data_IF_568125484771
#
_entry.id   IF_568125484771
#
_cell.length_a   1.000
_cell.length_b   1.000
_cell.length_c   1.000
_cell.angle_alpha   90.00
_cell.angle_beta   90.00
_cell.angle_gamma   90.00
#
_symmetry.space_group_name_H-M   'P 1'
#
loop_
_entity.id
_entity.type
_entity.pdbx_description
1 polymer ?
#
# COMPACT_ATOMS: atom_id res chain seq x y z
N UNK A 1 -19.04 26.38 2.98
CA UNK A 1 -18.58 25.47 4.12
C UNK A 1 -19.49 25.57 5.46
N UNK A 2 -20.29 24.40 5.87
CA UNK A 2 -21.46 25.03 6.69
C UNK A 2 -21.18 24.52 8.22
N UNK A 3 -21.55 25.28 9.20
CA UNK A 3 -22.29 25.20 10.40
C UNK A 3 -22.00 24.11 10.82
N UNK A 4 -21.61 23.02 10.92
CA UNK A 4 -21.80 21.32 11.45
C UNK A 4 -21.04 22.25 13.23
N UNK A 5 -22.16 21.92 13.71
CA UNK A 5 -21.76 21.53 15.32
C UNK A 5 -20.46 20.54 15.63
N UNK A 6 -19.48 20.84 16.39
CA UNK A 6 -18.66 20.05 16.87
C UNK A 6 -19.26 18.50 17.36
N UNK A 7 -19.38 17.77 16.32
CA UNK A 7 -19.90 16.95 16.81
C UNK A 7 -18.90 15.99 18.33
N UNK A 8 -19.53 15.62 19.12
CA UNK A 8 -18.68 14.96 20.29
C UNK A 8 -18.43 13.74 19.64
N UNK A 9 -17.02 13.48 19.27
CA UNK A 9 -16.16 12.65 18.49
C UNK A 9 -16.04 11.47 19.87
N UNK A 10 -16.32 10.01 19.43
CA UNK A 10 -15.88 8.78 20.46
C UNK A 10 -14.29 8.54 20.31
N UNK A 11 -13.39 9.37 21.36
CA UNK A 11 -11.77 8.56 22.03
C UNK A 11 -11.90 6.85 21.56
N UNK A 12 -12.61 6.71 22.58
CA UNK A 12 -12.40 5.39 22.64
C UNK A 12 -12.75 3.99 21.76
N UNK A 13 -12.66 3.84 21.25
CA UNK A 13 -13.91 2.85 19.60
C UNK A 13 -13.19 1.94 20.31
N UNK A 14 -14.40 0.50 20.32
CA UNK A 14 -14.54 -0.65 20.62
C UNK A 14 -14.77 -1.45 19.55
N UNK A 15 -15.26 -1.09 18.18
CA UNK A 15 -15.46 -1.15 17.21
C UNK A 15 -14.42 -1.15 15.87
N UNK A 16 -13.54 -2.60 15.31
CA UNK A 16 -12.72 -2.74 14.77
C UNK A 16 -13.43 -2.93 13.46
N UNK A 17 -12.02 -2.24 12.07
CA UNK A 17 -12.65 -3.33 10.95
C UNK A 17 -12.64 -4.92 11.16
N UNK A 18 -12.93 -5.54 10.65
CA UNK A 18 -13.74 -7.15 10.21
C UNK A 18 -14.16 -7.61 11.55
N UNK A 19 -14.66 -7.04 12.32
CA UNK A 19 -15.58 -7.39 13.42
C UNK A 19 -16.98 -7.94 12.55
N UNK A 20 -16.97 -8.78 13.67
CA UNK A 20 -19.14 -9.01 13.06
C UNK A 20 -20.31 -8.12 14.08
N UNK A 21 -20.74 -7.54 13.41
CA UNK A 21 -21.74 -6.71 14.03
C UNK A 21 -23.26 -7.16 13.78
N UNK A 22 -24.10 -6.97 14.58
CA UNK A 22 -25.62 -6.87 14.10
C UNK A 22 -26.34 -5.75 14.36
N UNK A 23 -27.27 -5.24 13.65
CA UNK A 23 -28.14 -4.32 13.58
C UNK A 23 -29.07 -4.21 14.73
N UNK A 24 -28.94 -3.05 15.76
CA UNK A 24 -29.93 -3.25 16.55
C UNK A 24 -30.93 -2.00 16.12
N UNK A 25 -30.65 -1.23 15.38
CA UNK A 25 -31.56 -0.37 14.99
C UNK A 25 -31.45 0.50 13.72
N UNK A 26 -32.46 1.09 12.45
CA UNK A 26 -32.33 1.24 11.07
C UNK A 26 -32.96 -0.01 10.43
N UNK A 27 -32.94 0.72 8.75
CA UNK A 27 -33.72 -0.41 7.89
C UNK A 27 -33.73 -1.81 8.01
N UNK A 28 -32.41 -1.94 8.16
CA UNK A 28 -32.17 -4.02 8.59
C UNK A 28 -31.97 -4.09 9.63
N UNK A 29 -32.78 -4.17 10.65
CA UNK A 29 -32.45 -4.19 12.18
C UNK A 29 -32.62 -5.79 12.19
N UNK A 30 -31.99 -6.47 13.45
CA UNK A 30 -31.76 -7.83 13.11
C UNK A 30 -30.91 -8.87 12.35
N UNK A 31 -30.19 -7.62 11.64
CA UNK A 31 -29.13 -8.34 10.41
C UNK A 31 -27.79 -8.17 11.03
N UNK A 32 -27.37 -9.13 10.37
CA UNK A 32 -26.05 -9.61 10.93
C UNK A 32 -25.08 -9.49 9.88
N UNK A 33 -23.93 -8.63 10.22
CA UNK A 33 -22.46 -8.43 8.83
C UNK A 33 -21.12 -8.06 9.57
N UNK A 34 -20.29 -8.06 8.27
CA UNK A 34 -19.03 -7.45 8.63
C UNK A 34 -19.10 -6.09 8.48
N UNK A 35 -17.83 -5.45 9.38
CA UNK A 35 -17.31 -4.36 9.07
C UNK A 35 -16.34 -4.45 7.97
N UNK A 36 -16.89 -3.73 7.20
CA UNK A 36 -15.59 -3.28 5.79
C UNK A 36 -14.99 -1.93 6.59
N UNK A 37 -15.46 -0.94 7.04
CA UNK A 37 -14.76 0.21 7.05
C UNK A 37 -15.52 0.74 8.00
N UNK A 38 -14.22 1.61 9.28
CA UNK A 38 -14.79 2.64 10.10
C UNK A 38 -14.23 4.10 9.88
N UNK A 39 -15.36 4.86 9.78
CA UNK A 39 -15.13 5.97 9.66
C UNK A 39 -15.19 7.58 10.94
N UNK A 40 -13.93 7.02 11.57
CA UNK A 40 -13.88 7.84 13.17
C UNK A 40 -13.85 9.25 12.99
N UNK A 41 -14.42 10.12 12.13
CA UNK A 41 -14.54 11.34 11.76
C UNK A 41 -15.68 11.44 12.09
N UNK A 42 -16.64 10.65 11.90
CA UNK A 42 -18.33 10.91 11.69
C UNK A 42 -18.53 9.79 12.81
N UNK A 43 -18.13 9.23 13.78
CA UNK A 43 -18.45 8.24 14.56
C UNK A 43 -19.64 7.45 13.64
N UNK A 44 -18.75 6.75 12.46
CA UNK A 44 -19.91 5.83 11.76
C UNK A 44 -19.24 4.83 11.57
N UNK A 45 -19.68 3.64 10.93
CA UNK A 45 -19.30 2.24 10.45
C UNK A 45 -20.12 1.84 9.20
N UNK A 46 -19.09 0.80 7.78
CA UNK A 46 -19.63 0.59 7.21
C UNK A 46 -20.02 -0.97 7.28
N UNK A 47 -20.82 -1.60 7.02
CA UNK A 47 -20.73 -2.74 7.36
C UNK A 47 -21.70 -3.75 5.74
N UNK A 48 -21.17 -4.39 5.39
CA UNK A 48 -21.13 -5.35 4.20
C UNK A 48 -22.53 -5.67 3.79
N UNK A 49 -23.27 -5.23 2.77
CA UNK A 49 -24.56 -5.45 2.37
C UNK A 49 -25.43 -4.96 2.68
N UNK A 50 -25.25 -3.84 3.86
CA UNK A 50 -26.32 -3.55 4.67
C UNK A 50 -26.47 -1.95 4.25
N UNK A 51 -27.79 -1.40 4.77
CA UNK A 51 -27.92 0.01 4.47
C UNK A 51 -27.59 0.74 3.16
N UNK A 52 -28.15 0.00 2.17
CA UNK A 52 -27.93 -0.02 0.71
C UNK A 52 -28.85 0.94 0.14
N UNK A 53 -28.15 2.07 -0.41
CA UNK A 53 -28.95 3.16 -0.80
C UNK A 53 -28.76 2.93 -2.43
N UNK A 54 -29.27 3.20 -3.14
CA UNK A 54 -29.30 3.39 -4.56
C UNK A 54 -28.38 4.97 -4.91
N UNK A 55 -27.88 4.82 -6.06
CA UNK A 55 -26.85 6.05 -6.53
C UNK A 55 -27.44 6.03 -7.60
N UNK A 56 -27.76 7.15 -8.55
CA UNK A 56 -27.38 7.80 -9.97
C UNK A 56 -26.08 7.82 -10.40
N UNK A 57 -25.67 7.18 -10.71
CA UNK A 57 -24.10 7.81 -11.42
C UNK A 57 -24.27 7.95 -13.02
N UNK A 58 -23.81 9.46 -13.30
CA UNK A 58 -24.00 9.65 -15.02
C UNK A 58 -23.01 9.48 -15.36
N UNK A 59 -23.27 8.96 -16.90
CA UNK A 59 -22.62 7.88 -17.85
C UNK A 59 -20.93 9.16 -17.67
N UNK A 60 -19.31 8.42 -18.01
CA UNK A 60 -18.42 9.01 -18.17
C UNK A 60 -17.21 8.81 -19.16
N UNK A 61 -16.41 9.19 -19.45
CA UNK A 61 -15.44 8.34 -20.17
C UNK A 61 -14.63 6.69 -18.61
N UNK A 62 -14.63 5.63 -19.47
CA UNK A 62 -14.35 4.62 -18.86
C UNK A 62 -15.39 3.92 -17.75
N UNK A 63 -16.60 4.87 -17.02
CA UNK A 63 -17.73 4.03 -16.77
C UNK A 63 -19.01 4.35 -17.16
N UNK A 64 -19.44 3.49 -16.85
CA UNK A 64 -20.65 2.78 -17.64
C UNK A 64 -21.81 3.62 -16.70
N UNK A 65 -22.82 4.37 -16.92
CA UNK A 65 -23.93 5.35 -16.29
C UNK A 65 -24.76 4.36 -15.87
N UNK A 66 -25.78 4.19 -14.76
CA UNK A 66 -26.57 3.52 -14.39
C UNK A 66 -27.07 4.08 -12.63
N UNK A 67 -27.80 2.61 -12.39
CA UNK A 67 -28.10 2.84 -10.82
C UNK A 67 -26.93 1.87 -9.97
N UNK A 68 -26.59 2.05 -9.10
CA UNK A 68 -25.54 1.20 -8.25
C UNK A 68 -26.11 1.72 -6.87
N UNK A 69 -26.35 0.14 -6.24
CA UNK A 69 -26.55 -0.11 -4.89
C UNK A 69 -25.16 0.22 -4.37
N UNK A 70 -24.95 1.39 -3.27
CA UNK A 70 -24.14 1.18 -2.62
C UNK A 70 -24.24 1.22 -1.40
N UNK A 71 -23.59 0.57 -0.18
CA UNK A 71 -23.43 0.71 0.83
C UNK A 71 -23.14 2.19 1.64
N UNK A 72 -24.31 2.26 2.53
CA UNK A 72 -24.31 3.40 3.18
C UNK A 72 -23.64 3.42 4.26
N UNK A 73 -23.57 4.49 5.45
CA UNK A 73 -22.55 4.16 6.53
C UNK A 73 -24.04 4.22 7.58
N UNK A 74 -23.68 3.39 9.02
CA UNK A 74 -24.59 3.40 9.98
C UNK A 74 -23.80 4.15 10.93
N UNK A 75 -24.67 5.39 12.02
CA UNK A 75 -24.07 5.00 13.03
C UNK A 75 -23.45 4.26 14.35
N UNK A 76 -22.34 3.81 14.87
CA UNK A 76 -21.59 3.15 15.92
C UNK A 76 -22.89 3.36 17.02
N UNK A 77 -23.76 4.24 17.61
CA UNK A 77 -24.27 3.74 18.49
C UNK A 77 -25.68 2.26 18.04
N UNK A 78 -26.09 2.52 16.49
CA UNK A 78 -26.58 1.30 16.28
C UNK A 78 -26.69 -0.10 15.94
N UNK A 79 -24.94 -0.06 16.10
CA UNK A 79 -24.04 -1.71 15.78
C UNK A 79 -24.03 -2.14 16.95
N UNK A 80 -23.95 -3.25 17.26
CA UNK A 80 -23.19 -4.36 18.44
C UNK A 80 -22.60 -5.44 18.03
N UNK A 81 -21.17 -5.35 18.93
CA UNK A 81 -20.80 -6.73 18.17
C UNK A 81 -21.39 -7.97 18.78
N UNK A 82 -21.01 -9.01 17.71
CA UNK A 82 -21.59 -10.56 18.28
C UNK A 82 -20.73 -11.18 19.30
N UNK A 83 -20.86 -11.67 19.73
CA UNK A 83 -20.22 -12.71 20.80
C UNK A 83 -20.02 -14.24 20.15
N UNK A 84 -18.96 -14.79 19.31
CA UNK A 84 -18.47 -15.35 19.09
C UNK A 84 -18.60 -17.08 19.13
N UNK A 85 -19.08 -17.30 20.85
CA UNK A 85 -19.52 -17.95 20.89
C UNK A 85 -20.94 -18.18 21.26
N UNK A 86 -21.73 -16.95 21.48
CA UNK A 86 -23.10 -17.72 21.67
C UNK A 86 -24.31 -17.16 20.54
N UNK A 87 -23.56 -16.04 19.69
CA UNK A 87 -24.49 -15.39 18.49
C UNK A 87 -25.09 -14.05 19.06
N UNK A 88 -25.13 -14.36 20.01
CA UNK A 88 -25.66 -13.11 20.92
C UNK A 88 -25.26 -11.28 20.76
N UNK A 89 -25.43 -9.87 20.70
CA UNK A 89 -25.21 -8.97 20.54
C UNK A 89 -24.81 -9.01 22.27
N UNK A 90 -23.61 -8.15 22.04
CA UNK A 90 -22.93 -8.16 23.26
C UNK A 90 -22.07 -7.04 23.55
N UNK A 91 -21.65 -6.22 24.45
CA UNK A 91 -21.26 -5.26 24.57
C UNK A 91 -19.52 -5.51 25.28
N UNK A 92 -18.81 -4.65 24.52
CA UNK A 92 -17.05 -4.79 24.34
C UNK A 92 -16.82 -4.14 25.82
N UNK A 93 -16.16 -4.76 26.71
CA UNK A 93 -15.47 -4.63 27.74
C UNK A 93 -13.87 -4.84 26.99
N UNK A 94 -12.77 -4.47 28.45
CA UNK A 94 -11.26 -4.71 27.73
C UNK A 94 -10.71 -5.12 29.21
N UNK A 95 -10.27 -6.60 29.16
CA UNK A 95 -9.19 -6.63 30.39
C UNK A 95 -7.54 -6.77 30.00
N UNK A 96 -6.81 -7.19 30.79
CA UNK A 96 -5.91 -7.62 30.71
C UNK A 96 -5.37 -8.47 31.18
N UNK A 97 -4.58 -9.89 30.45
CA UNK A 97 -4.59 -10.85 30.98
C UNK A 97 -3.33 -10.89 31.94
N UNK A 98 -2.73 -12.03 32.60
CA UNK A 98 -1.28 -12.12 32.96
C UNK A 98 0.34 -11.45 33.00
N UNK A 99 -0.04 -11.73 31.63
CA UNK A 99 0.77 -11.76 30.36
C UNK A 99 0.66 -9.72 30.12
N UNK A 100 -0.23 -9.34 30.76
CA UNK A 100 -0.07 -7.87 30.46
C UNK A 100 -0.76 -7.58 29.03
N UNK A 101 -1.19 -8.52 27.96
CA UNK A 101 -1.82 -8.05 26.87
C UNK A 101 -2.88 -8.01 27.18
N UNK A 102 -3.29 -6.71 26.44
CA UNK A 102 -4.55 -6.30 26.31
C UNK A 102 -5.72 -6.85 25.47
N UNK A 103 -6.71 -7.32 25.70
CA UNK A 103 -7.68 -8.03 24.73
C UNK A 103 -9.48 -7.68 25.68
N UNK A 104 -10.36 -8.04 24.74
CA UNK A 104 -11.50 -7.60 24.13
C UNK A 104 -12.21 -8.58 24.77
N UNK A 105 -13.12 -8.64 25.51
CA UNK A 105 -14.10 -9.55 26.48
C UNK A 105 -15.47 -9.17 25.92
N UNK A 106 -16.32 -9.91 26.09
CA UNK A 106 -17.64 -9.83 25.91
C UNK A 106 -18.26 -9.83 27.12
N UNK A 107 -19.08 -8.35 27.14
CA UNK A 107 -20.22 -8.31 28.13
C UNK A 107 -21.47 -8.15 28.25
N UNK A 108 -22.53 -8.02 28.87
CA UNK A 108 -24.18 -8.05 29.04
C UNK A 108 -24.29 -9.64 29.64
N UNK A 109 -26.15 -8.93 29.52
CA UNK A 109 -27.22 -10.20 29.75
C UNK A 109 -26.82 -11.41 28.80
N UNK A 110 -26.61 -12.86 29.25
CA UNK A 110 -26.47 -13.63 27.75
C UNK A 110 -24.61 -13.67 27.07
N UNK A 111 -23.80 -12.94 27.70
CA UNK A 111 -22.92 -13.26 26.93
C UNK A 111 -21.94 -13.69 27.75
N UNK A 112 -21.03 -14.71 26.88
CA UNK A 112 -20.25 -15.93 27.87
C UNK A 112 -19.00 -15.16 28.46
N UNK A 113 -18.78 -13.90 28.37
CA UNK A 113 -17.31 -13.77 29.00
C UNK A 113 -16.42 -13.79 27.78
N UNK A 114 -16.53 -14.76 27.02
CA UNK A 114 -15.32 -14.90 25.94
C UNK A 114 -14.70 -13.64 25.86
N UNK A 115 -13.01 -14.38 25.13
CA UNK A 115 -12.11 -13.46 24.42
C UNK A 115 -12.56 -13.11 23.29
N UNK A 116 -13.07 -11.42 23.15
CA UNK A 116 -13.09 -11.13 21.91
C UNK A 116 -11.73 -10.75 20.78
N UNK A 117 -11.08 -11.47 19.76
CA UNK A 117 -9.73 -11.10 19.69
C UNK A 117 -9.96 -9.97 18.95
N UNK A 118 -8.48 -9.65 18.23
CA UNK A 118 -8.56 -8.67 17.23
C UNK A 118 -8.57 -8.70 15.80
N UNK A 119 -9.35 -8.83 15.19
CA UNK A 119 -9.49 -9.36 13.41
C UNK A 119 -8.05 -9.06 12.73
N UNK A 120 -7.91 -9.97 11.98
CA UNK A 120 -6.44 -9.74 11.60
C UNK A 120 -6.08 -8.61 10.27
N UNK A 121 -7.91 -8.50 9.77
CA UNK A 121 -7.35 -7.39 8.70
C UNK A 121 -6.63 -5.89 9.54
N UNK A 122 -6.67 -5.93 10.15
CA UNK A 122 -5.96 -4.64 10.71
C UNK A 122 -4.39 -4.81 11.14
N UNK A 123 -4.08 -5.58 10.63
CA UNK A 123 -2.09 -6.20 10.27
C UNK A 123 -2.39 -5.54 8.66
N UNK A 124 -3.10 -5.60 8.24
CA UNK A 124 -2.46 -5.34 6.73
C UNK A 124 -2.54 -4.28 6.27
N UNK A 125 -1.48 -3.58 5.68
CA UNK A 125 -1.46 -2.10 5.07
C UNK A 125 -2.14 -2.40 4.25
N UNK A 126 -2.59 -1.05 3.97
CA UNK A 126 -3.79 -0.25 2.65
C UNK A 126 -3.23 -0.18 2.21
N UNK A 127 -1.86 0.46 1.66
CA UNK A 127 -0.99 0.52 1.00
C UNK A 127 -0.03 -0.52 0.21
N UNK A 128 -0.08 -1.50 -0.24
CA UNK A 128 1.13 -2.61 -0.64
C UNK A 128 2.13 -1.41 -0.49
N UNK A 129 3.44 -2.19 -0.09
CA UNK A 129 4.88 -1.17 -0.47
C UNK A 129 4.68 -1.35 -2.30
N UNK A 130 5.39 -0.27 -2.70
CA UNK A 130 5.25 -0.63 -3.93
C UNK A 130 6.42 -1.65 -4.69
N UNK A 131 6.13 -2.20 -5.18
CA UNK A 131 6.84 -3.19 -5.58
C UNK A 131 7.07 -2.66 -7.13
N UNK A 132 7.71 -1.78 -7.57
CA UNK A 132 7.91 -1.29 -8.77
C UNK A 132 8.78 -2.38 -9.59
N UNK A 133 8.09 -3.67 -10.23
CA UNK A 133 8.63 -4.65 -10.84
C UNK A 133 6.98 -5.47 -10.92
N UNK A 134 6.09 -4.83 -12.05
CA UNK A 134 4.94 -5.52 -12.32
C UNK A 134 5.42 -5.76 -14.06
N UNK A 135 6.35 -5.50 -14.65
CA UNK A 135 6.14 -4.90 -15.99
C UNK A 135 6.68 -5.81 -16.40
N UNK A 136 7.62 -7.28 -15.98
CA UNK A 136 8.56 -8.00 -16.68
C UNK A 136 8.26 -9.72 -16.02
N UNK A 137 6.69 -9.71 -15.74
CA UNK A 137 6.23 -10.97 -14.95
C UNK A 137 5.75 -11.83 -15.71
N UNK A 138 5.29 -11.78 -17.17
CA UNK A 138 4.37 -12.56 -17.97
C UNK A 138 4.93 -13.80 -18.11
N UNK A 139 6.49 -13.64 -18.31
CA UNK A 139 7.03 -14.41 -19.42
C UNK A 139 7.75 -15.95 -18.40
N UNK A 140 7.29 -16.16 -16.85
CA UNK A 140 8.24 -17.14 -16.05
C UNK A 140 6.78 -18.07 -15.26
N UNK A 141 7.13 -19.60 -15.80
CA UNK A 141 6.10 -20.73 -14.79
C UNK A 141 6.72 -20.93 -13.54
N UNK A 142 5.95 -20.95 -12.45
CA UNK A 142 5.60 -20.94 -11.28
C UNK A 142 6.53 -22.34 -11.19
N UNK A 143 8.13 -22.13 -9.58
CA UNK A 143 8.35 -23.09 -9.30
C UNK A 143 8.95 -21.96 -7.75
N UNK A 144 8.45 -23.02 -7.21
CA UNK A 144 7.99 -22.39 -5.50
C UNK A 144 9.61 -21.54 -5.22
N UNK A 145 9.24 -20.22 -4.12
CA UNK A 145 9.92 -19.80 -3.25
C UNK A 145 10.58 -18.70 -3.92
N UNK A 146 10.17 -17.73 -4.39
CA UNK A 146 10.63 -16.11 -4.08
C UNK A 146 9.83 -14.94 -3.05
N UNK A 147 10.07 -15.42 -1.75
CA UNK A 147 9.82 -14.52 -0.80
C UNK A 147 11.07 -13.21 -0.63
N UNK A 148 11.60 -13.80 -1.66
CA UNK A 148 13.22 -12.67 -1.21
C UNK A 148 13.70 -11.33 -2.77
N UNK A 149 12.67 -11.37 -3.14
CA UNK A 149 13.31 -9.68 -4.22
C UNK A 149 11.85 -9.22 -4.17
N UNK A 150 11.57 -8.64 -3.23
CA UNK A 150 10.79 -7.33 -3.00
C UNK A 150 11.12 -5.97 -2.66
N UNK A 151 12.79 -5.79 -2.95
CA UNK A 151 13.73 -4.53 -2.34
C UNK A 151 13.45 -3.34 -3.33
N UNK A 152 12.61 -2.21 -3.52
CA UNK A 152 13.21 -1.06 -4.52
C UNK A 152 14.38 -1.14 -4.55
N UNK A 153 14.73 -0.04 -5.58
CA UNK A 153 16.28 -0.01 -6.16
C UNK A 153 16.69 1.40 -4.73
N UNK A 154 16.25 1.42 -3.89
CA UNK A 154 16.30 2.33 -2.84
C UNK A 154 16.46 1.84 -1.38
N UNK A 155 15.66 0.35 -1.43
CA UNK A 155 15.63 -0.01 -0.02
C UNK A 155 16.81 -0.97 0.28
N UNK A 156 18.01 -1.50 1.33
CA UNK A 156 19.09 -1.59 1.71
C UNK A 156 18.49 -2.89 2.19
N UNK A 157 19.32 -4.38 1.77
CA UNK A 157 19.10 -5.45 1.93
C UNK A 157 19.39 -5.69 3.86
N UNK A 158 18.18 -6.40 3.89
CA UNK A 158 18.01 -6.47 5.53
C UNK A 158 19.33 -6.92 6.32
N UNK A 159 20.39 -7.68 5.55
CA UNK A 159 21.46 -8.38 5.98
C UNK A 159 22.31 -7.39 6.14
N UNK A 160 22.48 -5.92 5.59
CA UNK A 160 23.28 -5.05 5.89
C UNK A 160 22.52 -4.06 7.24
N UNK A 161 21.18 -4.08 7.17
CA UNK A 161 20.84 -3.46 8.50
C UNK A 161 20.60 -4.19 9.97
N UNK A 162 20.90 -5.50 10.00
CA UNK A 162 20.90 -6.14 10.88
C UNK A 162 22.42 -6.44 11.49
N UNK A 163 23.06 -5.99 10.62
CA UNK A 163 24.80 -5.90 10.90
C UNK A 163 24.90 -5.21 12.34
N UNK A 164 25.21 -5.66 13.72
CA UNK A 164 25.70 -4.69 14.21
C UNK A 164 26.84 -3.95 14.00
N UNK A 165 27.19 -2.81 13.59
CA UNK A 165 27.96 -2.04 13.49
C UNK A 165 28.58 -0.96 14.49
N UNK A 166 27.72 -1.39 15.81
CA UNK A 166 28.46 -0.49 16.71
C UNK A 166 29.04 -1.54 17.95
N UNK A 167 30.39 -0.97 17.81
CA UNK A 167 30.83 -1.46 19.63
C UNK A 167 30.81 -0.77 20.31
N UNK A 168 30.46 -1.18 21.65
CA UNK A 168 30.21 -0.16 22.93
C UNK A 168 31.43 -0.07 23.68
N UNK A 169 32.69 -0.68 23.32
CA UNK A 169 34.01 -0.53 23.77
C UNK A 169 34.78 0.65 23.28
N UNK A 170 34.56 0.46 21.95
CA UNK A 170 35.85 1.71 21.42
C UNK A 170 35.17 2.96 20.88
N UNK A 171 33.99 3.25 21.46
CA UNK A 171 32.79 4.06 20.47
C UNK A 171 32.97 3.98 19.17
N UNK A 172 33.83 3.42 18.44
CA UNK A 172 34.28 3.58 16.67
C UNK A 172 32.53 3.53 15.91
N UNK A 173 31.66 4.00 15.79
CA UNK A 173 30.94 4.19 14.44
C UNK A 173 31.64 3.83 12.94
N UNK A 174 31.21 2.59 12.90
CA UNK A 174 32.23 2.16 11.61
C UNK A 174 32.32 3.53 10.38
N UNK A 175 33.40 3.37 10.09
CA UNK A 175 34.07 4.82 9.03
C UNK A 175 33.38 4.53 7.61
N UNK A 176 32.22 4.52 7.13
CA UNK A 176 31.83 4.53 5.76
C UNK A 176 31.31 5.70 5.11
N UNK A 177 32.35 6.70 4.95
CA UNK A 177 32.68 7.57 4.00
C UNK A 177 33.17 7.99 3.86
N UNK A 178 34.75 7.01 3.06
CA UNK A 178 35.83 7.16 2.72
C UNK A 178 36.15 6.55 1.27
N UNK A 179 35.18 6.24 0.29
CA UNK A 179 34.80 5.89 -1.01
C UNK A 179 34.49 6.16 -2.08
N UNK A 180 34.61 7.61 -1.93
CA UNK A 180 34.50 8.70 -3.45
C UNK A 180 35.45 8.94 -3.67
N UNK A 181 36.55 8.19 -4.01
CA UNK A 181 37.50 8.39 -5.32
C UNK A 181 37.08 9.27 -5.96
N UNK A 182 37.50 10.23 -5.75
CA UNK A 182 37.32 11.76 -7.61
C UNK A 182 38.57 11.19 -8.29
N UNK A 183 37.73 10.05 -9.07
CA UNK A 183 38.52 9.60 -10.87
C UNK A 183 38.69 10.94 -11.23
N UNK A 184 39.43 12.22 -11.03
CA UNK A 184 40.27 13.10 -11.23
C UNK A 184 40.69 12.61 -13.00
N UNK A 185 39.59 12.41 -13.93
CA UNK A 185 39.95 12.43 -15.20
C UNK A 185 40.84 13.77 -15.54
N UNK A 186 42.39 13.74 -15.47
CA UNK A 186 42.78 14.60 -16.45
C UNK A 186 42.73 14.81 -17.81
N UNK A 187 41.84 15.54 -17.78
CA UNK A 187 41.48 15.87 -19.92
C UNK A 187 42.74 17.26 -19.64
N UNK A 188 43.61 16.75 -20.59
CA UNK A 188 44.51 18.04 -21.19
C UNK A 188 43.80 18.54 -22.37
N UNK A 189 42.78 19.30 -22.34
CA UNK A 189 42.65 20.16 -23.40
C UNK A 189 43.80 21.51 -23.90
N UNK A 190 44.02 21.24 -25.30
CA UNK A 190 44.42 22.41 -25.85
C UNK A 190 44.19 23.36 -26.54
N UNK A 191 44.14 24.44 -25.98
CA UNK A 191 43.52 25.60 -25.94
C UNK A 191 44.00 25.83 -27.39
N UNK A 192 42.81 25.59 -28.75
CA UNK A 192 42.66 25.83 -29.81
C UNK A 192 41.92 27.11 -29.71
N UNK A 193 42.46 28.60 -30.34
CA UNK A 193 41.76 29.67 -30.34
C UNK A 193 41.94 30.06 -32.01
N UNK A 194 40.55 30.05 -32.59
CA UNK A 194 40.01 30.14 -34.04
C UNK A 194 38.80 30.29 -34.58
N UNK A 195 38.18 31.85 -34.34
CA UNK A 195 38.01 32.65 -35.20
C UNK A 195 36.27 32.03 -35.82
N UNK A 196 35.89 32.97 -35.92
CA UNK A 196 34.40 33.49 -36.47
C UNK A 196 34.50 34.23 -37.75
N UNK A 197 33.83 33.27 -38.88
CA UNK A 197 33.71 33.93 -40.16
C UNK A 197 32.62 32.61 -40.68
N UNK A 198 31.02 32.97 -41.18
CA UNK A 198 30.67 32.78 -42.65
C UNK A 198 30.42 31.80 -42.62
N UNK A 199 28.60 31.49 -43.07
CA UNK A 199 27.62 31.03 -44.01
C UNK A 199 27.40 29.98 -44.03
N UNK A 200 25.93 30.01 -43.98
CA UNK A 200 25.04 29.41 -44.75
C UNK A 200 25.35 27.45 -45.22
N UNK A 201 24.43 27.15 -44.82
CA UNK A 201 23.46 25.95 -45.77
C UNK A 201 23.75 24.28 -45.58
N UNK A 202 22.41 23.65 -45.40
CA UNK A 202 21.88 22.27 -45.38
C UNK A 202 22.54 21.62 -44.61
N UNK A 203 21.20 21.15 -44.12
CA UNK A 203 21.32 20.37 -43.21
C UNK A 203 20.43 18.70 -43.81
N UNK A 204 20.69 18.61 -44.90
CA UNK A 204 19.87 17.38 -45.25
C UNK A 204 21.02 15.93 -45.93
N UNK A 205 22.25 16.53 -45.46
CA UNK A 205 22.90 15.13 -45.89
C UNK A 205 23.47 14.61 -44.78
N UNK A 206 22.68 14.43 -43.42
CA UNK A 206 23.40 13.85 -42.49
C UNK A 206 22.66 12.61 -42.09
N UNK A 207 21.78 11.82 -43.13
CA UNK A 207 20.90 11.32 -42.65
C UNK A 207 20.96 9.90 -43.98
N UNK A 208 22.28 10.02 -44.59
CA UNK A 208 22.61 8.47 -45.40
C UNK A 208 23.78 7.93 -45.44
N UNK A 209 24.97 8.02 -43.85
CA UNK A 209 25.65 7.45 -43.62
C UNK A 209 25.68 6.34 -42.65
N UNK A 210 24.53 5.81 -42.38
CA UNK A 210 24.34 4.90 -40.83
C UNK A 210 23.65 3.73 -41.33
N UNK A 211 22.82 3.95 -43.36
CA UNK A 211 22.23 2.29 -43.61
C UNK A 211 22.97 1.90 -44.30
N UNK A 212 24.69 2.00 -44.48
CA UNK A 212 25.47 0.66 -45.29
C UNK A 212 26.22 0.15 -44.01
N UNK A 213 26.25 0.59 -42.97
CA UNK A 213 27.37 -0.48 -42.23
C UNK A 213 26.52 -1.45 -41.39
N UNK A 214 24.93 -1.34 -41.75
CA UNK A 214 24.41 -2.84 -41.02
C UNK A 214 24.34 -3.69 -41.68
N UNK A 215 24.68 -3.84 -43.16
CA UNK A 215 24.54 -4.84 -44.19
C UNK A 215 25.69 -5.77 -44.60
N UNK A 216 27.04 -5.34 -43.89
CA UNK A 216 28.15 -5.87 -44.03
C UNK A 216 28.33 -6.73 -42.84
N UNK A 217 27.85 -6.89 -41.87
CA UNK A 217 28.60 -7.31 -40.22
C UNK A 217 27.02 -9.03 -40.65
N UNK A 218 26.25 -9.01 -41.37
CA UNK A 218 25.49 -9.94 -41.31
C UNK A 218 25.73 -11.05 -42.74
N UNK A 219 26.73 -10.86 -43.19
CA UNK A 219 27.26 -12.34 -44.30
C UNK A 219 27.96 -12.85 -44.12
N UNK A 220 29.50 -12.76 -42.96
CA UNK A 220 30.20 -13.24 -42.60
C UNK A 220 29.82 -14.37 -41.57
N UNK A 221 28.78 -14.02 -40.79
CA UNK A 221 28.05 -15.01 -40.09
C UNK A 221 27.28 -16.28 -40.37
N UNK A 222 27.48 -16.54 -41.35
CA UNK A 222 26.62 -17.58 -42.53
C UNK A 222 27.50 -18.79 -43.32
N UNK A 223 29.13 -18.14 -43.34
CA UNK A 223 30.27 -19.07 -43.64
C UNK A 223 30.61 -20.14 -43.15
N UNK A 224 29.84 -20.02 -41.62
CA UNK A 224 30.80 -21.27 -40.74
C UNK A 224 29.75 -21.98 -40.12
N UNK A 225 29.10 -23.17 -40.64
CA UNK A 225 29.70 -24.19 -40.08
C UNK A 225 30.62 -24.68 -38.92
#
# INVERSE_FOLDING_TARGET
MGWKAAQKLIHHWKVLRGDNVVIIRGKDRGETGTVKRVIRSQNRVIVEGKNLVKKHIKQGQGHEGGIFSVEAPLHVSNVQVIDPVTGKPCKVGIKYLEDGTKVRVSRGIGASGSMIPRPEILKIRSTPRQLLCCFVLWFMPPRAERWYQLVGPKDTPMEFVLEKTYDAKTGAAGAWFSQLRFFTVSLAIPVVFVDWSITSWDFVTFFSIHFECLLAAFSVKLAIL
#
